data_IF_870858350187
#
_entry.id   IF_870858350187
#
_cell.length_a   1.000
_cell.length_b   1.000
_cell.length_c   1.000
_cell.angle_alpha   90.00
_cell.angle_beta   90.00
_cell.angle_gamma   90.00
#
_symmetry.space_group_name_H-M   'P 1'
#
loop_
_entity.id
_entity.type
_entity.pdbx_description
1 polymer ?
#
# COMPACT_ATOMS: atom_id res chain seq x y z
N UNK A 1 -3.90 41.05 71.24
CA UNK A 1 -2.62 40.50 72.23
C UNK A 1 -1.89 39.08 72.27
N UNK A 2 -0.78 39.83 72.17
CA UNK A 2 -0.05 38.17 72.33
C UNK A 2 0.70 37.70 73.43
N UNK A 3 -0.03 37.13 73.88
CA UNK A 3 0.16 36.02 74.78
C UNK A 3 2.01 35.71 75.29
N UNK A 4 3.10 36.29 76.02
CA UNK A 4 3.94 35.47 75.97
C UNK A 4 3.99 34.39 77.19
N UNK A 5 5.25 33.51 77.18
CA UNK A 5 5.05 32.54 78.39
C UNK A 5 5.21 33.23 79.70
N UNK A 6 5.59 34.51 79.50
CA UNK A 6 6.01 35.02 80.94
C UNK A 6 4.34 35.74 81.40
N UNK A 7 3.84 36.21 80.62
CA UNK A 7 2.10 36.33 80.89
C UNK A 7 1.36 34.87 81.39
N UNK A 8 1.82 33.94 80.98
CA UNK A 8 1.16 32.73 81.43
C UNK A 8 1.32 32.47 82.28
N UNK A 9 2.72 32.83 82.81
CA UNK A 9 3.69 31.81 84.27
C UNK A 9 3.19 33.50 85.28
N UNK A 10 3.24 34.07 85.34
CA UNK A 10 2.76 35.29 86.16
C UNK A 10 1.26 34.56 86.27
N UNK A 11 0.40 34.59 84.88
CA UNK A 11 -1.25 34.48 85.58
C UNK A 11 -1.45 32.92 86.55
N UNK A 12 -0.50 32.13 86.40
CA UNK A 12 -0.69 30.40 86.99
C UNK A 12 -0.08 31.27 88.37
N UNK A 13 0.78 31.43 87.96
CA UNK A 13 1.49 31.65 89.96
C UNK A 13 0.38 32.68 90.88
N UNK A 14 -0.37 33.63 90.09
CA UNK A 14 -1.52 34.23 90.88
C UNK A 14 -2.62 33.52 91.21
N UNK A 15 -3.07 32.14 90.65
CA UNK A 15 -4.07 31.44 90.71
C UNK A 15 -3.63 30.31 91.55
N UNK A 16 -2.24 30.34 92.11
CA UNK A 16 -2.11 29.47 93.36
C UNK A 16 -2.09 27.66 93.07
N UNK A 17 -1.23 27.87 91.56
CA UNK A 17 -0.84 26.71 91.16
C UNK A 17 0.34 25.71 91.96
N UNK A 18 0.85 24.99 92.60
CA UNK A 18 1.98 24.10 93.10
C UNK A 18 3.15 24.20 92.33
N UNK A 19 4.28 24.79 92.10
CA UNK A 19 5.29 24.77 91.49
C UNK A 19 5.65 23.57 90.58
N UNK A 20 5.23 22.63 90.92
CA UNK A 20 5.09 21.60 90.62
C UNK A 20 4.24 20.98 89.57
N UNK A 21 2.96 21.43 89.62
CA UNK A 21 1.95 21.51 88.28
C UNK A 21 2.59 22.81 87.30
N UNK A 22 3.04 23.47 87.13
CA UNK A 22 3.38 24.48 86.79
C UNK A 22 4.61 24.33 85.23
N UNK A 23 5.67 23.12 86.33
CA UNK A 23 6.62 22.74 85.88
C UNK A 23 6.19 21.65 84.87
N UNK A 24 5.44 21.07 84.90
CA UNK A 24 4.73 19.60 84.58
C UNK A 24 3.63 19.91 83.17
N UNK A 25 3.21 21.46 83.13
CA UNK A 25 2.00 21.83 82.14
C UNK A 25 3.66 22.61 81.37
N UNK A 26 4.57 23.56 81.64
CA UNK A 26 5.97 23.66 80.84
C UNK A 26 6.29 22.67 80.01
N UNK A 27 6.68 21.72 80.67
CA UNK A 27 6.93 20.37 80.17
C UNK A 27 6.48 19.79 79.01
N UNK A 28 4.74 20.08 79.25
CA UNK A 28 4.06 19.53 78.16
C UNK A 28 3.40 20.03 76.89
N UNK A 29 3.79 21.80 77.23
CA UNK A 29 4.14 23.13 76.43
C UNK A 29 4.46 22.46 75.32
N UNK A 30 6.09 22.78 76.00
CA UNK A 30 7.34 22.37 74.79
C UNK A 30 6.91 21.15 74.54
N UNK A 31 6.14 19.96 74.81
CA UNK A 31 6.58 18.26 73.88
C UNK A 31 5.56 18.79 72.57
N UNK A 32 4.58 19.49 72.96
CA UNK A 32 3.36 19.55 71.82
C UNK A 32 3.81 20.73 71.19
N UNK A 33 4.45 21.61 71.14
CA UNK A 33 5.26 22.44 70.53
C UNK A 33 6.15 21.98 69.57
N UNK A 34 6.41 21.05 69.89
CA UNK A 34 8.53 19.71 69.12
C UNK A 34 7.27 19.98 68.03
N UNK A 35 6.38 18.81 69.00
CA UNK A 35 5.27 17.82 68.10
C UNK A 35 4.41 18.83 67.11
N UNK A 36 3.92 19.72 67.01
CA UNK A 36 3.72 20.76 66.20
C UNK A 36 4.54 21.27 65.12
N UNK A 37 5.52 21.89 65.84
CA UNK A 37 6.94 22.19 64.63
C UNK A 37 6.91 21.02 63.56
N UNK A 38 6.84 19.79 64.11
CA UNK A 38 8.03 18.24 63.31
C UNK A 38 6.57 18.31 62.43
N UNK A 39 5.71 18.00 62.55
CA UNK A 39 4.18 18.25 61.65
C UNK A 39 3.79 19.34 60.63
N UNK A 40 4.84 20.62 61.53
CA UNK A 40 4.67 21.77 60.11
C UNK A 40 5.35 21.74 59.33
N UNK A 41 6.59 21.03 59.50
CA UNK A 41 7.88 20.92 59.02
C UNK A 41 7.62 20.13 57.75
N UNK A 42 6.49 18.40 58.16
CA UNK A 42 7.04 17.06 57.24
C UNK A 42 5.65 17.83 56.34
N UNK A 43 4.66 18.83 56.52
CA UNK A 43 3.36 18.75 55.77
C UNK A 43 4.06 19.64 54.85
N UNK A 44 4.71 20.84 54.95
CA UNK A 44 5.72 21.53 54.99
C UNK A 44 6.42 20.99 52.95
N UNK A 45 7.01 19.89 53.75
CA UNK A 45 7.84 19.55 52.99
C UNK A 45 7.16 18.72 51.90
N UNK A 46 5.89 17.62 52.05
CA UNK A 46 5.23 17.42 51.43
C UNK A 46 4.29 18.05 50.63
N UNK A 47 3.93 19.54 50.82
CA UNK A 47 3.47 20.34 49.87
C UNK A 47 4.54 20.76 48.76
N UNK A 48 5.99 21.01 49.19
CA UNK A 48 6.81 21.15 48.22
C UNK A 48 6.89 20.02 46.88
N UNK A 49 7.05 19.16 47.56
CA UNK A 49 7.53 17.60 47.00
C UNK A 49 5.72 17.90 45.70
N UNK A 50 4.66 17.33 46.57
CA UNK A 50 3.64 17.49 45.16
C UNK A 50 3.41 18.93 44.35
N UNK A 51 4.06 19.81 44.98
CA UNK A 51 3.86 21.08 43.60
C UNK A 51 4.97 20.67 42.52
N UNK A 52 6.38 20.25 42.93
CA UNK A 52 7.57 19.71 42.03
C UNK A 52 6.62 18.51 41.28
N UNK A 53 5.57 17.53 41.69
CA UNK A 53 5.23 16.34 41.26
C UNK A 53 4.09 17.08 39.70
N UNK A 54 3.37 17.90 40.50
CA UNK A 54 2.27 18.54 39.95
C UNK A 54 2.77 19.53 38.56
N UNK A 55 3.91 19.84 38.74
CA UNK A 55 4.72 20.63 37.55
C UNK A 55 5.66 19.85 36.86
N UNK A 56 6.05 18.84 37.15
CA UNK A 56 6.55 17.49 36.19
C UNK A 56 5.64 17.29 35.30
N UNK A 57 4.40 16.75 36.17
CA UNK A 57 3.46 16.00 35.62
C UNK A 57 2.14 17.00 34.16
N UNK A 58 2.49 18.40 34.33
CA UNK A 58 2.23 19.76 33.41
C UNK A 58 3.08 19.94 32.39
N UNK A 59 4.24 19.08 32.50
CA UNK A 59 5.21 19.23 31.33
C UNK A 59 4.70 18.01 30.52
N UNK A 60 5.19 17.23 31.05
CA UNK A 60 4.39 15.58 30.76
C UNK A 60 3.48 15.62 29.82
N UNK A 61 2.40 16.06 30.62
CA UNK A 61 1.42 16.10 29.40
C UNK A 61 1.19 17.49 28.48
N UNK A 62 1.65 18.15 28.34
CA UNK A 62 1.95 18.70 27.46
C UNK A 62 2.85 18.88 26.77
N UNK A 63 3.94 17.57 26.79
CA UNK A 63 5.06 17.03 25.66
C UNK A 63 4.10 15.63 25.19
N UNK A 64 2.93 15.21 25.55
CA UNK A 64 3.06 13.94 25.28
C UNK A 64 1.52 14.50 24.06
N UNK A 65 1.13 15.88 24.48
CA UNK A 65 -0.27 16.27 23.93
C UNK A 65 0.20 16.96 22.77
N UNK A 66 2.01 17.25 22.59
CA UNK A 66 2.89 17.67 21.20
C UNK A 66 2.97 16.27 20.91
N UNK A 67 3.10 15.64 20.87
CA UNK A 67 3.46 14.53 20.64
C UNK A 67 1.83 13.06 19.74
N UNK A 68 0.69 13.33 20.54
CA UNK A 68 -0.34 13.13 19.96
C UNK A 68 -0.66 14.04 18.92
N UNK A 69 -0.47 15.21 19.13
CA UNK A 69 -0.80 16.10 17.65
C UNK A 69 -0.40 16.33 16.59
N UNK A 70 0.95 15.61 16.97
CA UNK A 70 1.93 15.65 15.64
C UNK A 70 1.65 14.08 15.11
N UNK A 71 1.68 12.94 15.51
CA UNK A 71 1.31 11.66 15.10
C UNK A 71 -0.38 11.66 14.68
N UNK A 72 -1.51 12.43 15.31
CA UNK A 72 -2.62 12.69 14.56
C UNK A 72 -2.66 13.56 12.95
N UNK A 73 -1.41 14.53 13.05
CA UNK A 73 -1.33 15.27 11.86
C UNK A 73 -0.57 14.38 10.70
N UNK A 74 0.48 13.64 11.06
CA UNK A 74 0.77 12.72 10.56
C UNK A 74 0.03 11.92 9.50
N UNK A 75 -0.98 10.79 10.50
CA UNK A 75 -2.23 9.94 10.17
C UNK A 75 -3.05 10.90 9.17
N UNK A 76 -3.10 11.97 9.38
CA UNK A 76 -4.10 12.65 8.60
C UNK A 76 -3.56 12.83 7.35
N UNK A 77 -2.20 13.30 6.84
CA UNK A 77 -1.93 13.20 5.59
C UNK A 77 -1.42 12.22 5.02
N UNK A 78 -1.37 11.11 6.27
CA UNK A 78 -1.19 9.67 5.51
C UNK A 78 -1.94 9.12 4.80
N UNK A 79 -3.73 9.09 5.65
CA UNK A 79 -5.09 8.92 5.28
C UNK A 79 -5.39 9.12 3.97
N UNK A 80 -4.89 10.69 3.34
CA UNK A 80 -5.08 11.72 2.75
C UNK A 80 -4.45 10.98 1.22
N UNK A 81 -3.37 10.90 1.34
CA UNK A 81 -2.26 10.22 0.26
C UNK A 81 -3.02 8.62 0.04
N UNK A 82 -3.34 7.82 1.22
CA UNK A 82 -4.13 7.08 0.43
C UNK A 82 -5.47 6.83 -0.33
N UNK A 83 -6.32 7.91 0.13
CA UNK A 83 -7.23 8.43 -0.75
C UNK A 83 -7.36 8.84 -2.11
N UNK A 84 -6.10 9.71 -2.16
CA UNK A 84 -6.04 9.94 -3.26
C UNK A 84 -4.96 8.67 -4.13
N UNK A 85 -4.00 7.99 -3.67
CA UNK A 85 -4.27 7.03 -4.67
C UNK A 85 -5.00 5.77 -4.93
N UNK A 86 -5.55 5.62 -3.69
CA UNK A 86 -7.08 4.53 -4.16
C UNK A 86 -7.66 5.32 -5.50
N UNK A 87 -8.27 6.68 -5.22
CA UNK A 87 -8.47 7.24 -6.42
C UNK A 87 -8.18 7.14 -8.09
N UNK A 88 -6.49 7.19 -7.88
CA UNK A 88 -6.09 6.98 -9.30
C UNK A 88 -5.70 5.74 -9.43
N UNK A 89 -6.41 4.53 -8.63
CA UNK A 89 -6.65 3.14 -8.98
C UNK A 89 -7.73 2.62 -9.41
N UNK A 90 -8.53 3.50 -8.41
CA UNK A 90 -10.04 3.27 -9.63
C UNK A 90 -10.42 3.87 -10.81
N UNK A 91 -9.89 5.16 -11.32
CA UNK A 91 -9.88 5.60 -12.44
C UNK A 91 -9.01 4.71 -13.54
N UNK A 92 -7.85 4.21 -13.06
CA UNK A 92 -7.22 2.71 -14.00
C UNK A 92 -7.58 2.08 -14.38
N UNK A 93 -8.62 1.59 -13.46
CA UNK A 93 -9.49 0.10 -13.02
C UNK A 93 -10.60 0.89 -13.98
N UNK A 94 -11.45 1.82 -14.35
CA UNK A 94 -12.27 2.05 -14.93
C UNK A 94 -11.78 2.15 -16.87
N UNK A 95 -10.85 3.01 -16.65
CA UNK A 95 -10.14 2.80 -18.28
C UNK A 95 -9.88 1.76 -18.37
N UNK A 96 -9.11 0.62 -18.20
CA UNK A 96 -9.12 -0.69 -18.55
C UNK A 96 -10.34 -1.54 -18.74
N UNK A 97 -11.15 -1.29 -17.32
CA UNK A 97 -12.43 -1.95 -18.28
C UNK A 97 -13.01 -1.28 -19.51
N UNK A 98 -12.84 -0.19 -19.69
CA UNK A 98 -13.36 0.28 -21.05
C UNK A 98 -12.56 -0.28 -22.08
N UNK A 99 -11.33 -0.02 -22.30
CA UNK A 99 -10.05 -0.20 -22.74
C UNK A 99 -10.72 -2.16 -23.12
N UNK A 100 -10.60 -3.01 -22.57
CA UNK A 100 -11.64 -3.97 -22.29
C UNK A 100 -12.59 -4.44 -23.15
N UNK A 101 -13.76 -3.87 -22.82
CA UNK A 101 -15.06 -3.65 -23.69
C UNK A 101 -15.03 -3.33 -25.20
N UNK A 102 -13.92 -2.13 -25.10
CA UNK A 102 -13.69 -1.50 -26.67
C UNK A 102 -13.42 -3.07 -27.37
N UNK A 103 -12.16 -3.78 -26.98
CA UNK A 103 -11.17 -4.83 -27.59
C UNK A 103 -12.42 -5.66 -27.33
N UNK A 104 -13.20 -6.67 -26.52
CA UNK A 104 -14.48 -7.20 -27.20
C UNK A 104 -15.58 -7.31 -27.97
N UNK A 105 -15.37 -6.04 -28.15
CA UNK A 105 -16.47 -5.26 -29.10
C UNK A 105 -15.78 -5.45 -30.70
N UNK A 106 -14.33 -5.31 -30.91
CA UNK A 106 -13.55 -5.31 -31.75
C UNK A 106 -13.23 -6.34 -32.31
N UNK A 107 -13.42 -7.59 -31.19
CA UNK A 107 -12.83 -8.79 -31.46
C UNK A 107 -14.17 -9.61 -32.01
N UNK A 108 -15.32 -9.46 -31.43
CA UNK A 108 -17.00 -9.81 -31.55
C UNK A 108 -16.85 -9.27 -33.59
N UNK A 109 -16.64 -7.87 -33.95
CA UNK A 109 -16.70 -7.43 -35.22
C UNK A 109 -15.44 -8.03 -36.24
N UNK A 110 -14.35 -8.63 -35.45
CA UNK A 110 -13.94 -9.32 -36.89
C UNK A 110 -14.05 -10.84 -36.45
N UNK A 111 -14.27 -11.29 -35.62
CA UNK A 111 -14.56 -12.87 -35.53
C UNK A 111 -16.02 -12.97 -36.35
N UNK A 112 -16.81 -12.04 -36.45
CA UNK A 112 -18.07 -11.92 -37.76
C UNK A 112 -17.81 -11.74 -38.84
N UNK A 113 -16.75 -10.57 -38.94
CA UNK A 113 -16.06 -10.70 -40.31
C UNK A 113 -15.84 -11.91 -41.25
N UNK A 114 -15.02 -12.35 -40.33
CA UNK A 114 -14.28 -13.74 -40.48
C UNK A 114 -15.16 -14.56 -40.97
N UNK A 115 -16.19 -14.85 -40.38
CA UNK A 115 -17.15 -15.82 -40.19
C UNK A 115 -18.29 -15.43 -41.11
N UNK A 116 -18.32 -14.39 -41.92
CA UNK A 116 -19.08 -13.94 -42.95
C UNK A 116 -18.65 -13.85 -43.99
N UNK A 117 -17.07 -13.86 -44.37
CA UNK A 117 -16.03 -14.09 -45.30
C UNK A 117 -15.95 -15.89 -45.35
N UNK A 118 -15.90 -16.68 -44.56
CA UNK A 118 -15.63 -17.69 -44.51
C UNK A 118 -16.80 -18.62 -44.86
N UNK A 119 -18.02 -18.30 -44.91
CA UNK A 119 -19.19 -18.61 -45.69
C UNK A 119 -19.68 -17.84 -46.75
N UNK A 120 -18.98 -17.17 -47.21
CA UNK A 120 -18.72 -16.73 -48.68
C UNK A 120 -17.91 -17.40 -49.28
N UNK A 121 -16.76 -18.11 -49.06
CA UNK A 121 -15.99 -18.44 -49.65
C UNK A 121 -14.62 -17.70 -49.92
N UNK A 122 -14.86 -16.68 -49.25
CA UNK A 122 -14.01 -15.72 -50.03
C UNK A 122 -12.83 -15.70 -48.65
N UNK A 123 -12.76 -16.25 -47.51
CA UNK A 123 -11.93 -16.26 -46.28
C UNK A 123 -10.58 -17.28 -47.49
N UNK A 124 -11.03 -18.43 -47.69
CA UNK A 124 -10.04 -19.19 -48.63
C UNK A 124 -10.17 -19.11 -49.98
N UNK A 125 -10.18 -17.86 -50.25
CA UNK A 125 -9.34 -17.21 -51.63
C UNK A 125 -8.36 -16.53 -51.61
N UNK A 126 -7.54 -17.68 -50.86
CA UNK A 126 -6.14 -17.62 -51.93
C UNK A 126 -5.09 -16.94 -52.42
N UNK A 127 -4.88 -15.58 -51.89
CA UNK A 127 -3.83 -14.72 -52.76
C UNK A 127 -2.62 -14.84 -52.32
N UNK A 128 -2.24 -15.25 -50.80
CA UNK A 128 -0.82 -14.78 -50.43
C UNK A 128 -0.48 -16.49 -50.33
N UNK A 129 -1.05 -17.59 -50.61
CA UNK A 129 -0.01 -18.69 -51.22
C UNK A 129 0.39 -19.27 -52.24
N UNK A 130 -0.53 -18.24 -53.29
CA UNK A 130 -0.01 -18.62 -54.73
C UNK A 130 1.34 -17.22 -55.20
N UNK A 131 1.77 -16.85 -54.11
CA UNK A 131 3.07 -15.66 -53.88
C UNK A 131 3.68 -16.32 -54.06
N UNK A 132 4.03 -17.60 -53.31
CA UNK A 132 5.32 -18.60 -52.66
C UNK A 132 5.94 -19.59 -53.97
N UNK A 133 4.71 -19.71 -54.73
CA UNK A 133 5.37 -19.84 -55.77
C UNK A 133 4.76 -19.11 -57.30
N UNK A 134 5.02 -17.72 -57.41
CA UNK A 134 5.00 -16.89 -58.55
C UNK A 134 6.06 -17.38 -59.17
N UNK A 135 6.04 -16.73 -60.30
CA UNK A 135 6.71 -16.96 -61.47
C UNK A 135 7.70 -18.35 -61.81
N UNK A 136 6.87 -19.13 -60.99
CA UNK A 136 6.97 -21.11 -61.53
C UNK A 136 6.58 -21.14 -63.08
N UNK A 137 7.40 -21.78 -63.76
CA UNK A 137 6.75 -21.97 -65.35
C UNK A 137 6.73 -23.32 -66.03
N UNK A 138 7.40 -23.97 -65.46
CA UNK A 138 7.38 -25.59 -65.20
C UNK A 138 7.77 -26.63 -63.85
N UNK A 139 7.80 -27.55 -64.23
CA UNK A 139 7.89 -28.63 -63.16
C UNK A 139 8.83 -28.60 -62.17
N UNK A 140 10.17 -28.55 -63.18
CA UNK A 140 11.59 -28.25 -62.94
C UNK A 140 11.96 -27.23 -61.50
N UNK A 141 11.30 -26.09 -62.16
CA UNK A 141 11.43 -25.03 -61.33
C UNK A 141 10.53 -25.15 -60.17
N UNK A 142 9.42 -25.71 -59.75
CA UNK A 142 8.17 -25.93 -59.05
C UNK A 142 8.80 -26.78 -57.90
N UNK A 143 9.74 -28.05 -58.43
CA UNK A 143 10.52 -28.74 -57.34
C UNK A 143 11.62 -28.15 -57.15
N UNK A 144 12.33 -26.71 -57.42
CA UNK A 144 13.11 -26.40 -56.82
C UNK A 144 12.69 -25.12 -56.03
N UNK A 145 12.11 -24.61 -55.89
CA UNK A 145 10.79 -23.61 -55.42
C UNK A 145 10.40 -24.11 -54.13
N UNK A 146 10.07 -25.31 -54.37
CA UNK A 146 9.65 -26.29 -52.97
C UNK A 146 10.54 -26.26 -52.20
N UNK A 147 11.53 -27.13 -52.59
CA UNK A 147 12.71 -27.75 -51.51
C UNK A 147 13.24 -26.35 -50.78
N UNK A 148 13.45 -24.98 -51.57
CA UNK A 148 13.87 -23.87 -51.29
C UNK A 148 13.26 -23.22 -49.94
N UNK A 149 11.65 -22.99 -50.62
CA UNK A 149 10.16 -22.95 -49.40
C UNK A 149 10.18 -23.97 -47.91
N UNK A 150 10.33 -25.19 -48.32
CA UNK A 150 10.28 -26.74 -47.17
C UNK A 150 11.91 -25.88 -46.27
N UNK A 151 12.47 -25.61 -46.78
CA UNK A 151 13.79 -25.26 -46.17
C UNK A 151 14.19 -23.88 -45.73
N UNK A 152 12.83 -23.02 -46.01
CA UNK A 152 13.54 -21.36 -44.76
C UNK A 152 11.89 -21.93 -44.12
N UNK A 153 11.14 -22.63 -44.04
CA UNK A 153 9.82 -22.45 -43.41
C UNK A 153 9.82 -24.07 -42.69
N UNK A 154 11.05 -24.80 -42.66
CA UNK A 154 10.72 -25.95 -42.03
C UNK A 154 10.42 -25.67 -40.39
N UNK A 155 9.87 -26.21 -39.82
CA UNK A 155 9.37 -25.76 -37.90
C UNK A 155 10.57 -25.61 -37.07
N UNK A 156 11.88 -26.08 -37.96
CA UNK A 156 13.13 -26.53 -36.72
C UNK A 156 14.04 -25.63 -36.99
N UNK A 157 13.84 -24.22 -37.92
CA UNK A 157 14.45 -23.06 -38.20
C UNK A 157 14.06 -21.97 -37.83
N UNK A 158 14.89 -21.18 -37.71
CA UNK A 158 14.12 -19.73 -36.95
C UNK A 158 13.27 -19.06 -37.80
N UNK A 159 12.75 -18.80 -38.93
CA UNK A 159 11.73 -18.65 -39.79
C UNK A 159 10.88 -19.48 -40.08
N UNK A 160 10.62 -20.64 -39.09
CA UNK A 160 9.95 -22.09 -39.23
C UNK A 160 8.27 -21.77 -38.68
N UNK A 161 7.32 -22.38 -39.12
CA UNK A 161 6.38 -22.36 -39.49
C UNK A 161 5.34 -23.29 -39.46
N UNK A 162 4.32 -24.46 -38.72
CA UNK A 162 3.80 -25.46 -39.48
C UNK A 162 2.63 -24.90 -40.36
N UNK A 163 2.10 -24.26 -39.84
CA UNK A 163 1.12 -23.49 -40.80
C UNK A 163 1.41 -23.32 -42.15
N UNK A 164 2.37 -22.61 -42.13
CA UNK A 164 2.95 -21.87 -43.59
C UNK A 164 3.18 -23.16 -44.74
N UNK A 165 4.04 -24.25 -43.51
CA UNK A 165 4.93 -25.26 -44.42
C UNK A 165 3.40 -26.10 -44.79
N UNK A 166 2.55 -26.33 -43.79
CA UNK A 166 1.55 -26.95 -44.48
C UNK A 166 0.42 -26.88 -45.54
N UNK A 167 0.69 -25.06 -45.87
CA UNK A 167 -0.03 -24.41 -47.09
C UNK A 167 0.64 -24.70 -48.42
N UNK A 168 2.25 -24.55 -48.01
CA UNK A 168 3.03 -24.85 -49.07
C UNK A 168 3.03 -26.42 -49.50
N UNK A 169 2.47 -27.36 -48.90
CA UNK A 169 2.65 -28.50 -49.19
C UNK A 169 1.41 -28.56 -50.00
N UNK A 170 0.16 -28.11 -49.40
CA UNK A 170 -1.02 -28.12 -50.47
C UNK A 170 -0.74 -27.71 -51.68
N UNK A 171 -0.33 -26.58 -52.07
CA UNK A 171 -0.07 -25.66 -53.36
C UNK A 171 0.95 -26.00 -54.12
N UNK A 172 1.79 -27.07 -53.59
CA UNK A 172 3.01 -27.46 -54.38
C UNK A 172 2.28 -28.79 -55.10
N UNK A 173 1.48 -29.40 -53.98
CA UNK A 173 1.02 -30.92 -54.62
C UNK A 173 -0.08 -30.14 -55.95
N UNK A 174 -1.27 -29.17 -55.80
CA UNK A 174 -2.07 -28.70 -56.93
C UNK A 174 -1.16 -28.29 -57.95
N UNK A 175 -0.20 -27.47 -57.87
CA UNK A 175 0.53 -27.19 -59.10
C UNK A 175 1.51 -28.24 -60.16
N UNK A 176 1.51 -29.12 -59.11
CA UNK A 176 2.38 -30.63 -59.95
C UNK A 176 1.42 -31.27 -60.40
N UNK A 177 -0.09 -31.44 -59.76
CA UNK A 177 -0.99 -32.22 -60.61
C UNK A 177 -1.41 -31.64 -62.35
N UNK A 178 -1.25 -29.95 -61.91
CA UNK A 178 -1.89 -29.44 -63.18
C UNK A 178 -0.28 -29.02 -64.32
N UNK A 179 0.83 -29.18 -63.80
CA UNK A 179 1.62 -29.62 -64.66
C UNK A 179 2.09 -30.77 -65.04
N UNK A 180 1.86 -31.58 -64.68
CA UNK A 180 1.81 -33.25 -64.73
C UNK A 180 0.60 -33.43 -66.05
N UNK A 181 -0.49 -32.90 -65.77
CA UNK A 181 -1.83 -33.28 -66.55
C UNK A 181 -1.28 -32.27 -67.93
N UNK A 182 -1.04 -31.23 -67.90
CA UNK A 182 -0.80 -30.28 -69.28
C UNK A 182 0.58 -30.80 -69.77
N UNK A 183 1.35 -32.32 -69.20
CA UNK A 183 2.14 -32.72 -70.15
C UNK A 183 1.54 -34.12 -71.01
N UNK A 184 0.48 -34.30 -70.55
CA UNK A 184 0.05 -35.46 -71.20
C UNK A 184 -1.26 -34.91 -72.13
N UNK A 185 -1.34 -34.17 -72.80
CA UNK A 185 -2.33 -33.30 -73.51
C UNK A 185 -1.59 -32.81 -74.53
#
# INVERSE_FOLDING_TARGET
>A
MRITMENIEEILLEEGLAEDGLQELKSWLFKENIRIMTASAELAEQREKFELEKDQFKEEMKNLNRKMSAEQSRIRKDNQLVDERLEIIKDGFRKLDMDRRRLDKEWARLAAEKEFLEERGLYDSYPETSVFFHGVKNLLTLKKRYKDLTKIFHPDNVAGDTEVIQRINREYDRLKREYETFKQA
#
